data_IF_188289539336
#
_entry.id   IF_188289539336
#
_cell.length_a   1.000
_cell.length_b   1.000
_cell.length_c   1.000
_cell.angle_alpha   90.00
_cell.angle_beta   90.00
_cell.angle_gamma   90.00
#
_symmetry.space_group_name_H-M   'P 1'
#
loop_
_entity.id
_entity.type
_entity.pdbx_description
1 polymer ?
#
# COMPACT_ATOMS: atom_id res chain seq x y z
N UNK A 1 5.81 -15.08 -14.49
CA UNK A 1 4.07 -15.42 -14.46
C UNK A 1 3.80 -14.10 -14.76
N UNK A 2 3.62 -13.08 -15.77
CA UNK A 2 3.33 -12.10 -16.03
C UNK A 2 1.65 -11.91 -14.73
N UNK A 3 1.43 -10.76 -14.22
CA UNK A 3 0.44 -10.36 -13.46
C UNK A 3 -0.91 -10.19 -14.19
N UNK A 4 -1.84 -11.08 -14.35
CA UNK A 4 -3.21 -10.77 -15.58
C UNK A 4 -4.15 -9.74 -15.21
N UNK A 5 -3.47 -9.12 -13.43
CA UNK A 5 -4.50 -7.96 -13.25
C UNK A 5 -4.14 -6.83 -13.35
N UNK A 6 -4.92 -5.75 -13.68
CA UNK A 6 -5.11 -4.40 -14.10
C UNK A 6 -4.91 -3.68 -12.07
N UNK A 7 -4.51 -2.84 -11.50
CA UNK A 7 -4.68 -2.28 -10.23
C UNK A 7 -4.84 -1.32 -10.34
N UNK A 8 -6.40 -0.95 -9.57
CA UNK A 8 -6.64 0.54 -9.66
C UNK A 8 -6.34 0.90 -8.26
N UNK A 9 -5.75 1.73 -7.81
CA UNK A 9 -5.33 1.86 -6.66
C UNK A 9 -5.95 3.54 -5.94
N UNK A 10 -6.27 3.89 -5.14
CA UNK A 10 -6.61 4.85 -4.54
C UNK A 10 -6.11 4.96 -3.55
N UNK A 11 -5.22 6.20 -3.43
CA UNK A 11 -4.77 6.68 -1.92
C UNK A 11 -5.13 7.62 -1.58
N UNK A 12 -5.84 8.14 -0.85
CA UNK A 12 -6.57 9.02 -0.09
C UNK A 12 -6.21 10.01 0.78
N UNK A 13 -4.65 9.59 0.86
CA UNK A 13 -4.06 10.64 1.78
C UNK A 13 -3.89 11.01 2.88
N UNK A 14 -4.36 11.97 3.40
CA UNK A 14 -5.18 12.64 4.23
C UNK A 14 -5.89 13.12 4.55
N UNK A 15 -7.53 12.07 3.54
CA UNK A 15 -8.77 12.57 3.10
C UNK A 15 -9.70 12.26 3.56
N UNK A 16 -10.77 12.27 3.93
CA UNK A 16 -11.67 11.57 4.20
C UNK A 16 -12.28 11.71 5.81
N UNK A 17 -13.44 11.30 5.73
CA UNK A 17 -14.48 10.69 7.39
C UNK A 17 -15.15 9.46 7.17
N UNK A 18 -15.64 9.22 7.65
CA UNK A 18 -16.80 8.39 7.59
C UNK A 18 -17.96 8.54 7.05
N UNK A 19 -18.70 10.03 6.23
CA UNK A 19 -19.61 10.14 5.18
C UNK A 19 -18.98 9.85 4.09
N UNK A 20 -17.46 10.11 3.84
CA UNK A 20 -16.82 9.76 2.65
C UNK A 20 -16.67 8.27 2.60
N UNK A 21 -17.54 7.82 2.71
CA UNK A 21 -17.55 6.06 2.66
C UNK A 21 -18.85 5.83 1.63
N UNK A 22 -19.66 6.79 1.93
CA UNK A 22 -20.93 6.90 1.24
C UNK A 22 -20.83 7.25 -0.03
N UNK A 23 -19.75 7.78 -1.02
CA UNK A 23 -19.50 7.90 -2.12
C UNK A 23 -18.97 6.55 -3.12
N UNK A 24 -18.68 5.89 -2.38
CA UNK A 24 -18.29 4.94 -2.75
C UNK A 24 -19.71 3.22 -3.31
N UNK A 25 -20.69 4.04 -3.26
CA UNK A 25 -21.31 3.00 -3.85
C UNK A 25 -21.94 3.07 -5.19
N UNK A 26 -21.34 3.93 -6.07
CA UNK A 26 -21.44 3.86 -7.34
C UNK A 26 -20.43 2.67 -8.22
N UNK A 27 -19.17 2.61 -7.51
CA UNK A 27 -18.15 1.62 -7.57
C UNK A 27 -17.95 0.52 -7.20
N UNK A 28 -19.43 0.33 -5.82
CA UNK A 28 -19.32 -0.91 -5.57
C UNK A 28 -20.30 -1.68 -6.31
N UNK A 29 -21.08 -0.96 -6.60
CA UNK A 29 -22.28 -1.60 -7.85
C UNK A 29 -21.27 -1.59 -8.70
N UNK A 30 -20.76 -1.38 -9.57
CA UNK A 30 -19.82 -1.42 -10.45
C UNK A 30 -19.24 -2.72 -10.63
N UNK A 31 -18.45 -2.63 -9.36
CA UNK A 31 -17.64 -3.86 -9.12
C UNK A 31 -18.33 -5.28 -8.61
N UNK A 32 -19.63 -5.41 -8.33
CA UNK A 32 -20.43 -6.54 -8.20
C UNK A 32 -20.88 -6.86 -9.90
N UNK A 33 -21.04 -6.05 -10.78
CA UNK A 33 -21.92 -6.10 -12.05
C UNK A 33 -20.73 -6.62 -12.80
N UNK A 34 -18.84 -6.77 -12.53
CA UNK A 34 -17.97 -7.25 -13.08
C UNK A 34 -17.40 -7.86 -12.36
N UNK A 35 -17.81 -9.01 -12.32
CA UNK A 35 -16.66 -9.89 -10.80
C UNK A 35 -16.03 -10.60 -11.56
N UNK A 36 -16.54 -11.06 -13.21
CA UNK A 36 -15.00 -11.83 -14.02
C UNK A 36 -13.85 -10.85 -14.24
N UNK A 37 -13.83 -9.40 -13.90
CA UNK A 37 -12.95 -9.02 -14.81
C UNK A 37 -11.59 -8.47 -14.33
N UNK A 38 -10.83 -9.07 -15.11
CA UNK A 38 -8.87 -9.10 -14.76
C UNK A 38 -8.74 -7.32 -13.48
N UNK A 39 -9.21 -6.97 -13.25
CA UNK A 39 -9.01 -5.78 -12.77
C UNK A 39 -9.29 -5.62 -10.98
N UNK A 40 -8.37 -5.37 -10.56
CA UNK A 40 -8.13 -4.95 -8.75
C UNK A 40 -8.68 -3.55 -8.29
N UNK A 41 -9.32 -3.40 -7.72
CA UNK A 41 -9.47 -1.88 -6.89
C UNK A 41 -9.32 -1.99 -5.73
N UNK A 42 -8.23 -0.92 -5.32
CA UNK A 42 -8.04 -0.84 -3.78
C UNK A 42 -7.87 0.39 -3.25
N UNK A 43 -8.65 0.71 -2.04
CA UNK A 43 -8.73 1.83 -1.46
C UNK A 43 -7.44 1.83 -0.45
N UNK A 44 -6.90 2.80 0.03
CA UNK A 44 -6.16 3.06 1.42
C UNK A 44 -6.37 4.47 1.40
N UNK A 45 -7.53 4.54 2.15
CA UNK A 45 -7.94 5.48 3.31
C UNK A 45 -6.84 5.70 4.48
N UNK A 46 -6.91 6.93 5.24
CA UNK A 46 -6.21 7.32 6.43
C UNK A 46 -7.02 6.22 7.44
N UNK A 47 -6.06 5.52 8.70
CA UNK A 47 -5.76 4.46 9.69
C UNK A 47 -7.21 4.27 10.16
N UNK A 48 -7.71 5.89 10.32
CA UNK A 48 -9.41 5.74 10.93
C UNK A 48 -10.33 5.23 10.59
N UNK A 49 -9.80 4.97 9.16
CA UNK A 49 -11.49 4.88 8.11
C UNK A 49 -11.13 2.94 7.65
N UNK A 50 -10.01 2.39 8.18
CA UNK A 50 -9.44 0.87 7.61
C UNK A 50 -10.49 0.01 7.68
N UNK A 51 -10.84 0.14 9.17
CA UNK A 51 -11.95 -0.67 9.74
C UNK A 51 -13.24 -0.32 8.86
N UNK A 52 -13.60 0.73 8.97
CA UNK A 52 -15.18 0.86 8.85
C UNK A 52 -15.37 0.72 7.29
N UNK A 53 -14.21 0.56 6.18
CA UNK A 53 -14.38 0.84 5.18
C UNK A 53 -14.12 -0.98 5.10
N UNK A 54 -13.11 -1.50 5.54
CA UNK A 54 -13.16 -3.04 5.64
C UNK A 54 -14.47 -3.70 5.70
N UNK A 55 -15.31 -3.01 6.27
CA UNK A 55 -16.40 -3.62 7.38
C UNK A 55 -17.08 -3.45 5.74
N UNK A 56 -17.64 -2.09 5.33
CA UNK A 56 -18.38 -2.03 3.94
C UNK A 56 -18.34 -2.63 2.91
N UNK A 57 -17.12 -2.96 2.62
CA UNK A 57 -16.41 -3.74 1.30
C UNK A 57 -16.46 -5.03 1.53
N UNK A 58 -16.95 -5.47 2.59
CA UNK A 58 -16.63 -7.51 2.80
C UNK A 58 -17.30 -8.12 1.61
N UNK A 59 -18.56 -8.07 1.35
CA UNK A 59 -19.13 -8.43 0.49
C UNK A 59 -19.21 -8.20 -1.42
N UNK A 60 -17.90 -7.35 -1.92
CA UNK A 60 -17.78 -6.95 -2.83
C UNK A 60 -16.45 -7.64 -3.15
N UNK A 61 -16.00 -6.98 -4.73
CA UNK A 61 -14.46 -7.44 -5.26
C UNK A 61 -13.14 -6.42 -4.96
N UNK A 62 -14.05 -5.10 -4.08
CA UNK A 62 -12.85 -4.10 -3.66
C UNK A 62 -12.42 -4.36 -2.60
N UNK A 63 -11.30 -4.15 -2.57
CA UNK A 63 -9.82 -4.30 -1.10
C UNK A 63 -9.39 -3.56 -1.08
N UNK A 64 -9.22 -3.00 0.39
CA UNK A 64 -8.97 -2.16 1.04
C UNK A 64 -7.29 -2.32 1.82
N UNK A 65 -6.51 -1.29 1.47
CA UNK A 65 -5.12 -1.24 2.26
C UNK A 65 -4.90 -0.19 3.03
N UNK A 66 -3.70 0.24 3.19
CA UNK A 66 -3.14 0.95 4.52
C UNK A 66 -2.13 1.93 3.35
N UNK A 67 -1.59 3.23 4.14
CA UNK A 67 -0.78 4.27 3.45
C UNK A 67 0.45 4.20 3.93
N UNK A 68 0.93 3.41 4.94
CA UNK A 68 1.61 3.14 5.76
C UNK A 68 1.94 2.20 6.63
N UNK A 69 2.93 1.83 7.68
CA UNK A 69 3.14 0.77 8.46
C UNK A 69 4.33 1.17 9.21
N UNK A 70 4.46 0.62 10.54
CA UNK A 70 5.95 0.66 11.41
C UNK A 70 6.74 -0.48 10.89
N UNK A 71 8.04 -0.50 10.82
CA UNK A 71 8.58 -1.72 10.42
C UNK A 71 9.04 -2.59 11.64
N UNK A 72 8.53 -2.65 12.93
CA UNK A 72 8.25 -3.49 13.66
C UNK A 72 6.60 -3.98 13.83
N UNK A 73 6.50 -5.54 13.44
CA UNK A 73 5.72 -5.99 13.24
C UNK A 73 5.12 -6.06 14.32
N UNK A 74 6.01 -6.58 15.58
CA UNK A 74 5.51 -6.64 17.44
C UNK A 74 4.50 -5.19 17.18
N UNK A 75 3.91 -5.51 18.79
CA UNK A 75 3.40 -4.51 19.52
C UNK A 75 4.56 -4.29 20.57
N UNK A 76 4.73 -2.64 20.91
CA UNK A 76 5.66 -2.01 21.58
C UNK A 76 5.41 -0.61 22.30
N UNK A 77 6.97 -0.26 22.70
CA UNK A 77 6.57 1.54 22.99
C UNK A 77 6.21 2.43 21.93
N UNK A 78 5.44 1.99 20.99
CA UNK A 78 5.77 3.10 19.55
C UNK A 78 4.23 4.11 19.56
N UNK A 79 4.17 5.01 20.53
CA UNK A 79 2.98 6.21 20.71
C UNK A 79 2.63 6.65 19.48
N UNK A 80 1.43 6.26 19.18
CA UNK A 80 1.02 6.50 17.54
C UNK A 80 1.14 5.94 16.70
N UNK A 81 2.16 4.81 16.88
CA UNK A 81 2.49 4.36 15.51
C UNK A 81 1.10 3.16 15.15
N UNK A 82 1.26 2.52 13.62
CA UNK A 82 0.31 1.53 13.65
C UNK A 82 1.43 0.28 12.69
N UNK A 83 1.20 -0.93 13.18
CA UNK A 83 2.12 -2.09 12.85
C UNK A 83 1.46 -2.51 11.86
N UNK A 84 1.92 -3.60 10.96
CA UNK A 84 1.42 -4.74 10.04
C UNK A 84 0.76 -5.46 10.67
N UNK A 85 0.79 -5.63 11.84
CA UNK A 85 -0.51 -6.88 12.41
C UNK A 85 -2.19 -6.14 12.94
N UNK A 86 -1.74 -4.88 12.80
CA UNK A 86 -2.87 -4.21 13.59
C UNK A 86 -3.31 -3.78 12.50
N UNK A 87 -3.21 -3.44 11.62
CA UNK A 87 -3.45 -3.29 9.94
C UNK A 87 -4.13 -4.54 9.42
N UNK A 88 -3.56 -5.83 9.49
CA UNK A 88 -4.14 -6.67 8.83
C UNK A 88 -5.32 -6.82 9.87
N UNK A 89 -5.67 -6.91 11.44
CA UNK A 89 -6.23 -7.14 12.04
C UNK A 89 -7.73 -6.16 11.84
N UNK A 90 -7.79 -4.99 11.50
CA UNK A 90 -8.63 -4.18 11.18
C UNK A 90 -9.01 -4.37 9.67
N UNK A 91 -8.56 -4.76 9.09
CA UNK A 91 -9.27 -5.87 7.10
C UNK A 91 -8.27 -5.56 6.02
N UNK A 92 -7.54 -4.23 6.41
CA UNK A 92 -6.57 -4.27 5.57
C UNK A 92 -6.07 -5.50 4.82
N UNK A 93 -5.47 -5.41 3.14
CA UNK A 93 -5.23 -6.64 2.68
C UNK A 93 -3.41 -6.53 2.06
N UNK A 94 -3.46 -5.02 1.42
CA UNK A 94 -2.62 -4.23 0.77
C UNK A 94 -1.95 -3.18 2.27
N UNK A 95 -0.63 -2.68 2.18
CA UNK A 95 -0.22 -1.22 2.63
C UNK A 95 0.82 -0.82 1.08
N UNK A 96 0.77 0.37 0.95
CA UNK A 96 1.33 1.67 0.34
C UNK A 96 2.67 1.70 1.09
N UNK A 97 3.96 1.53 1.07
CA UNK A 97 5.24 1.71 1.41
C UNK A 97 6.46 2.32 0.25
N UNK A 98 6.99 2.94 0.76
CA UNK A 98 8.31 3.68 0.06
C UNK A 98 7.37 5.17 -0.97
N UNK A 99 5.93 5.86 -0.20
CA UNK A 99 5.51 7.02 -1.10
C UNK A 99 6.36 8.34 -1.04
N UNK A 100 6.59 9.00 -2.08
CA UNK A 100 7.36 10.01 -2.53
C UNK A 100 7.18 10.84 -1.37
N UNK A 101 5.99 11.20 -0.41
CA UNK A 101 5.64 11.78 0.78
C UNK A 101 6.24 11.16 1.80
N UNK A 102 6.39 10.04 2.20
CA UNK A 102 6.91 9.55 3.22
C UNK A 102 8.68 9.60 2.75
N UNK A 103 9.07 9.23 2.09
CA UNK A 103 10.22 9.53 1.11
C UNK A 103 11.32 11.07 1.43
N UNK A 104 10.35 12.00 1.22
CA UNK A 104 10.54 13.52 1.03
C UNK A 104 10.38 13.41 3.38
N UNK A 105 9.73 13.19 4.06
CA UNK A 105 9.48 13.01 5.43
C UNK A 105 10.82 12.26 6.05
N UNK A 106 11.72 11.33 5.38
CA UNK A 106 13.32 11.10 5.81
C UNK A 106 12.65 9.31 5.64
N UNK A 107 11.68 9.05 5.01
CA UNK A 107 11.69 7.08 4.77
C UNK A 107 12.54 6.98 4.03
N UNK A 108 14.01 6.21 4.64
CA UNK A 108 15.06 5.56 3.85
C UNK A 108 14.81 4.32 3.31
N UNK A 109 15.57 3.59 1.89
CA UNK A 109 15.25 2.52 1.51
C UNK A 109 15.26 1.40 2.30
N UNK A 110 16.40 1.66 3.39
CA UNK A 110 16.74 0.90 4.29
C UNK A 110 15.61 0.40 4.94
N UNK A 111 14.80 1.54 5.63
CA UNK A 111 13.79 1.71 6.37
C UNK A 111 12.25 0.85 5.66
N UNK A 112 12.23 1.10 4.48
CA UNK A 112 11.47 0.75 3.60
C UNK A 112 11.36 -1.24 3.31
N UNK A 113 12.89 -1.22 3.14
CA UNK A 113 12.91 -2.48 3.39
C UNK A 113 12.63 -3.65 4.98
N UNK A 114 12.44 -2.66 5.90
CA UNK A 114 12.21 -3.73 7.16
C UNK A 114 10.69 -3.63 7.08
N UNK A 115 10.28 -1.90 6.74
CA UNK A 115 8.60 -2.41 6.42
C UNK A 115 8.21 -3.60 5.36
N UNK A 116 8.85 -3.30 4.61
CA UNK A 116 8.48 -4.34 3.02
C UNK A 116 8.15 -6.17 3.93
N UNK A 117 9.50 -6.18 4.66
CA UNK A 117 9.41 -7.30 5.41
C UNK A 117 8.44 -7.57 6.34
N UNK A 118 8.10 -6.63 7.17
CA UNK A 118 6.64 -6.69 8.60
C UNK A 118 6.08 -6.87 7.52
N UNK A 119 5.40 -6.21 6.44
CA UNK A 119 4.26 -6.59 5.99
C UNK A 119 3.78 -7.44 4.87
N UNK A 120 5.01 -8.23 4.39
CA UNK A 120 4.92 -9.80 4.08
C UNK A 120 4.92 -10.66 5.58
N UNK A 121 5.31 -10.47 6.10
CA UNK A 121 4.90 -11.84 7.03
C UNK A 121 3.75 -11.64 8.16
N UNK A 122 3.17 -10.24 8.32
CA UNK A 122 1.65 -10.09 8.48
C UNK A 122 0.60 -10.76 7.52
N UNK A 123 1.74 -11.05 6.21
CA UNK A 123 0.59 -11.78 5.22
C UNK A 123 -0.53 -10.25 4.73
N UNK A 124 0.29 -9.25 4.47
CA UNK A 124 -0.25 -8.70 3.68
C UNK A 124 0.66 -7.93 2.25
N UNK A 125 -0.61 -7.50 1.59
CA UNK A 125 0.65 -7.31 0.01
C UNK A 125 0.74 -5.75 0.32
N UNK A 126 2.21 -5.39 -0.62
CA UNK A 126 2.89 -4.52 -0.28
C UNK A 126 2.69 -3.72 -2.01
N UNK A 127 2.07 -2.13 -1.79
CA UNK A 127 2.41 -1.75 -3.17
C UNK A 127 3.46 -0.87 -2.77
N UNK A 128 4.48 -1.38 -3.59
CA UNK A 128 5.93 -1.12 -3.29
C UNK A 128 6.23 0.43 -4.04
N UNK A 129 6.01 1.68 -3.88
CA UNK A 129 6.29 3.16 -4.65
C UNK A 129 8.00 3.17 -5.07
N UNK A 130 8.20 3.36 -6.07
CA UNK A 130 9.21 3.64 -6.42
C UNK A 130 9.58 5.04 -7.19
N UNK A 131 10.39 5.47 -7.38
CA UNK A 131 10.34 7.29 -8.06
C UNK A 131 11.77 8.35 -8.21
N UNK A 132 11.77 8.49 -9.29
CA UNK A 132 12.49 9.92 -8.84
C UNK A 132 12.26 11.35 -8.91
N UNK A 133 13.02 12.12 -8.29
CA UNK A 133 12.76 13.47 -7.96
C UNK A 133 12.81 14.16 -9.16
N UNK A 134 12.19 15.37 -9.40
CA UNK A 134 12.55 16.40 -10.49
C UNK A 134 13.54 16.45 -10.95
N UNK A 135 14.90 16.66 -10.19
CA UNK A 135 16.31 16.90 -9.78
C UNK A 135 17.14 15.70 -10.74
N UNK A 136 16.87 14.60 -10.25
CA UNK A 136 17.01 13.43 -10.76
C UNK A 136 16.54 12.92 -12.01
N UNK A 137 15.40 13.12 -12.37
CA UNK A 137 15.24 13.41 -13.85
C UNK A 137 15.92 14.31 -14.52
N UNK A 138 15.98 15.24 -14.19
CA UNK A 138 16.59 16.42 -14.97
C UNK A 138 18.32 16.13 -15.15
N UNK A 139 18.86 15.25 -14.47
CA UNK A 139 19.72 15.03 -14.51
C UNK A 139 20.20 12.99 -15.32
N UNK A 140 19.01 12.89 -15.90
CA UNK A 140 18.75 11.68 -16.26
C UNK A 140 19.28 10.59 -16.13
N UNK A 141 19.46 10.51 -14.70
CA UNK A 141 19.49 9.09 -14.04
C UNK A 141 18.56 8.27 -13.45
N UNK A 142 17.37 8.47 -13.88
CA UNK A 142 15.93 7.64 -13.49
C UNK A 142 16.34 6.16 -13.44
N UNK A 143 16.83 5.61 -14.93
CA UNK A 143 17.10 4.27 -14.46
C UNK A 143 17.98 3.96 -13.08
N UNK A 144 18.90 4.25 -12.97
CA UNK A 144 19.90 4.28 -11.91
C UNK A 144 19.27 4.76 -10.17
N UNK A 145 18.04 5.61 -10.32
CA UNK A 145 17.39 5.53 -9.05
C UNK A 145 16.62 4.65 -8.88
N UNK A 146 15.60 4.17 -9.66
CA UNK A 146 14.94 3.52 -9.74
C UNK A 146 15.70 1.67 -9.18
N UNK A 147 16.99 1.65 -10.07
CA UNK A 147 16.92 0.11 -9.51
C UNK A 147 17.95 -0.06 -8.01
N UNK A 148 18.25 1.56 -7.80
CA UNK A 148 19.05 1.24 -6.25
C UNK A 148 17.48 1.30 -5.65
N UNK A 149 16.57 1.70 -5.43
CA UNK A 149 15.24 1.83 -5.32
C UNK A 149 14.86 0.25 -4.57
N UNK A 150 14.79 -0.27 -6.34
CA UNK A 150 14.22 -1.68 -6.19
C UNK A 150 15.08 -2.77 -5.46
N UNK A 151 16.82 -2.48 -5.78
CA UNK A 151 17.27 -3.44 -4.96
C UNK A 151 17.67 -3.05 -3.29
N UNK A 152 17.47 -1.95 -2.84
CA UNK A 152 17.73 -1.80 -1.46
C UNK A 152 16.27 -2.32 -0.71
N UNK A 153 15.40 -2.03 -1.52
CA UNK A 153 13.53 -2.08 -0.75
C UNK A 153 13.73 -3.40 -1.23
N UNK A 154 14.54 -4.53 -1.89
CA UNK A 154 14.08 -5.75 -2.00
C UNK A 154 14.63 -6.85 -1.38
N UNK A 155 16.02 -6.11 -0.85
CA UNK A 155 17.35 -6.91 -0.15
C UNK A 155 16.83 -7.65 0.54
N UNK A 156 17.58 -8.63 0.42
CA UNK A 156 16.72 -10.16 1.51
C UNK A 156 15.47 -10.69 1.35
N UNK A 157 15.41 -10.29 0.41
CA UNK A 157 13.38 -10.77 0.03
C UNK A 157 13.35 -12.02 -0.83
N UNK A 158 13.40 -13.55 -0.63
CA UNK A 158 13.39 -14.08 -1.60
C UNK A 158 11.78 -14.38 -2.01
N UNK A 159 10.37 -14.04 -1.35
CA UNK A 159 8.98 -14.22 -2.03
C UNK A 159 9.04 -12.76 -2.41
N UNK A 160 8.77 -12.48 -3.85
CA UNK A 160 7.94 -10.80 -4.40
C UNK A 160 6.50 -11.00 -4.77
N UNK A 161 6.33 -12.34 -4.93
CA UNK A 161 4.77 -12.57 -5.05
C UNK A 161 3.68 -11.67 -4.35
N UNK A 162 4.09 -11.24 -3.36
CA UNK A 162 3.13 -10.45 -2.33
C UNK A 162 3.12 -9.10 -3.18
N UNK A 163 4.31 -9.10 -4.01
CA UNK A 163 4.82 -6.93 -3.59
C UNK A 163 3.94 -6.90 -5.52
N UNK A 164 3.94 -5.40 -5.37
CA UNK A 164 3.42 -4.53 -6.87
C UNK A 164 3.99 -3.66 -6.38
N UNK A 165 4.93 -3.17 -7.97
CA UNK A 165 5.78 -2.16 -8.22
C UNK A 165 4.51 -1.32 -8.60
N UNK A 166 4.99 0.19 -8.26
CA UNK A 166 4.23 1.12 -8.25
C UNK A 166 4.74 2.73 -8.60
#
# INVERSE_FOLDING_TARGET
MTNKYIYFIANWKMFGDLRTLNSLDSVINFSKNNKKSKFRIIYCPPNTLIRPLSKRLKKTNLEVGAQNCHENENFGPFTGHVNSKMLKNVGAKYVILGHSENRQSGETDKLINLKIKSAIKSNLKVIFCIGETLSEKRKKITNKILSKQINNGLKSIKDTSKIIIA
#
